data_IF_126957038838
#
_entry.id   IF_126957038838
#
_cell.length_a   1.000
_cell.length_b   1.000
_cell.length_c   1.000
_cell.angle_alpha   90.00
_cell.angle_beta   90.00
_cell.angle_gamma   90.00
#
_symmetry.space_group_name_H-M   'P 1'
#
loop_
_entity.id
_entity.type
_entity.pdbx_description
1 polymer ?
#
# COMPACT_ATOMS: atom_id res chain seq x y z
N UNK A 1 8.49 -3.00 -17.08
CA UNK A 1 7.86 -1.87 -16.44
C UNK A 1 6.56 -1.39 -17.45
N UNK A 2 6.60 -2.07 -18.81
CA UNK A 2 5.77 -1.87 -20.11
C UNK A 2 4.42 -2.10 -19.91
N UNK A 3 4.42 -3.73 -19.20
CA UNK A 3 2.75 -4.01 -18.94
C UNK A 3 1.56 -3.58 -18.22
N UNK A 4 2.13 -2.71 -17.06
CA UNK A 4 1.26 -1.79 -16.38
C UNK A 4 1.11 -0.39 -17.81
N UNK A 5 1.83 -0.02 -17.62
CA UNK A 5 1.27 1.11 -18.79
C UNK A 5 0.26 1.11 -19.76
N UNK A 6 0.93 0.18 -20.65
CA UNK A 6 0.29 -0.54 -21.54
C UNK A 6 -1.48 -1.02 -21.06
N UNK A 7 -1.16 -1.88 -20.45
CA UNK A 7 -2.87 -1.90 -19.45
C UNK A 7 -3.52 -0.49 -19.53
N UNK A 8 -3.14 0.24 -18.56
CA UNK A 8 -4.02 1.20 -18.42
C UNK A 8 -4.58 2.26 -19.86
N UNK A 9 -3.36 2.37 -20.57
CA UNK A 9 -3.94 3.02 -22.00
C UNK A 9 -5.16 2.01 -22.68
N UNK A 10 -4.85 0.80 -22.54
CA UNK A 10 -6.07 0.27 -23.13
C UNK A 10 -7.37 -0.09 -22.53
N UNK A 11 -7.32 0.36 -21.24
CA UNK A 11 -8.32 0.34 -20.14
C UNK A 11 -9.01 1.61 -20.91
N UNK A 12 -8.25 2.51 -20.98
CA UNK A 12 -8.87 4.12 -20.79
C UNK A 12 -9.50 4.42 -22.41
N UNK A 13 -8.67 3.47 -23.38
CA UNK A 13 -8.96 3.33 -25.13
C UNK A 13 -10.31 2.74 -25.16
N UNK A 14 -10.89 1.52 -24.53
CA UNK A 14 -11.53 0.89 -24.38
C UNK A 14 -12.98 1.54 -23.86
N UNK A 15 -12.26 2.42 -22.24
CA UNK A 15 -13.77 3.30 -21.85
C UNK A 15 -14.59 4.10 -22.86
N UNK A 16 -13.39 4.68 -24.01
CA UNK A 16 -13.66 5.76 -24.49
C UNK A 16 -14.20 5.54 -25.92
N UNK A 17 -14.37 4.10 -26.14
CA UNK A 17 -15.15 3.56 -27.21
C UNK A 17 -14.16 3.19 -28.33
N UNK A 18 -12.60 3.44 -28.40
CA UNK A 18 -11.74 3.29 -29.30
C UNK A 18 -11.68 1.55 -29.55
N UNK A 19 -11.43 1.22 -31.13
CA UNK A 19 -11.51 0.01 -31.08
C UNK A 19 -9.73 0.03 -31.91
N UNK A 20 -9.49 -1.28 -31.22
CA UNK A 20 -8.08 -2.15 -31.62
C UNK A 20 -7.77 -2.21 -32.93
N UNK A 21 -6.56 -1.58 -33.63
CA UNK A 21 -6.69 -1.25 -35.62
C UNK A 21 -5.09 -2.92 -35.48
N UNK A 22 -5.31 -3.36 -35.98
CA UNK A 22 -4.20 -4.48 -36.20
C UNK A 22 -2.61 -3.94 -36.57
N UNK A 23 -1.81 -3.96 -36.10
CA UNK A 23 0.04 -3.62 -36.41
C UNK A 23 0.58 -4.17 -36.59
N UNK A 24 1.58 -4.10 -37.44
CA UNK A 24 3.03 -4.91 -37.69
C UNK A 24 4.42 -4.40 -37.46
N UNK A 25 5.00 -5.25 -37.34
CA UNK A 25 6.44 -4.51 -37.23
C UNK A 25 6.26 -4.17 -35.85
N UNK A 26 6.01 -4.40 -34.86
CA UNK A 26 6.40 -4.19 -33.24
C UNK A 26 7.49 -4.13 -32.66
N UNK A 27 8.24 -3.10 -32.39
CA UNK A 27 9.75 -3.59 -31.57
C UNK A 27 8.88 -2.61 -30.39
N UNK A 28 9.41 -3.14 -29.55
CA UNK A 28 9.69 -2.52 -27.97
C UNK A 28 11.11 -2.48 -27.81
N UNK A 29 11.29 -1.02 -27.36
CA UNK A 29 12.88 -0.52 -27.48
C UNK A 29 13.09 -0.14 -26.07
N UNK A 30 13.25 -0.67 -24.79
CA UNK A 30 13.79 -0.54 -23.72
C UNK A 30 14.32 0.65 -23.13
N UNK A 31 13.37 0.93 -22.09
CA UNK A 31 13.85 2.64 -21.75
C UNK A 31 13.67 3.68 -22.64
N UNK A 32 12.94 2.93 -23.46
CA UNK A 32 12.84 4.26 -24.40
C UNK A 32 11.40 4.37 -24.86
N UNK A 33 10.80 3.11 -25.33
CA UNK A 33 9.33 3.48 -25.95
C UNK A 33 9.33 2.59 -26.68
N UNK A 34 8.60 2.66 -28.14
CA UNK A 34 7.55 1.73 -29.16
C UNK A 34 8.08 2.37 -30.03
N UNK A 35 7.87 1.06 -31.58
CA UNK A 35 7.35 1.40 -32.91
C UNK A 35 7.04 0.40 -33.04
N UNK A 36 5.73 0.57 -34.22
CA UNK A 36 4.51 -0.09 -35.07
C UNK A 36 4.68 0.62 -36.44
N UNK A 37 4.13 -0.39 -37.33
CA UNK A 37 3.76 -0.17 -38.72
C UNK A 37 2.58 -0.03 -38.85
N UNK A 38 1.40 0.38 -39.36
CA UNK A 38 0.26 0.68 -39.62
C UNK A 38 -0.49 1.18 -41.34
N UNK A 39 -0.39 0.08 -41.79
CA UNK A 39 -0.28 0.29 -43.65
C UNK A 39 0.91 0.33 -43.67
N UNK A 40 1.48 1.39 -44.60
CA UNK A 40 2.31 2.81 -44.72
C UNK A 40 2.70 3.51 -43.47
N UNK A 41 1.76 3.48 -42.43
CA UNK A 41 2.40 5.23 -41.18
C UNK A 41 3.28 4.21 -39.99
N UNK A 42 4.20 5.31 -39.87
CA UNK A 42 4.88 4.47 -39.04
C UNK A 42 4.42 5.13 -37.50
N UNK A 43 4.62 4.30 -36.54
CA UNK A 43 3.82 5.04 -35.59
C UNK A 43 4.89 4.72 -34.58
N UNK A 44 5.49 5.72 -33.39
CA UNK A 44 6.47 6.22 -32.55
C UNK A 44 5.47 6.15 -31.26
N UNK A 45 5.89 5.94 -30.10
CA UNK A 45 5.31 6.39 -29.06
C UNK A 45 6.29 6.13 -27.65
N UNK A 46 6.70 6.86 -26.59
CA UNK A 46 7.54 6.62 -25.84
C UNK A 46 7.71 8.09 -24.91
N UNK A 47 8.78 7.75 -24.19
CA UNK A 47 9.39 9.32 -23.15
C UNK A 47 9.34 10.09 -24.03
N UNK A 48 9.15 11.43 -22.85
CA UNK A 48 9.47 12.98 -23.98
C UNK A 48 10.82 12.91 -24.11
N UNK A 49 11.50 12.56 -23.62
CA UNK A 49 13.41 12.57 -24.26
C UNK A 49 13.63 11.44 -25.44
N UNK A 50 13.01 10.60 -25.59
CA UNK A 50 13.35 9.71 -26.84
C UNK A 50 12.53 10.67 -27.99
N UNK A 51 11.19 10.59 -27.79
CA UNK A 51 10.76 11.18 -29.05
C UNK A 51 10.75 12.52 -29.05
N UNK A 52 11.65 13.48 -28.39
CA UNK A 52 12.17 14.86 -29.05
C UNK A 52 13.63 14.30 -30.21
N UNK A 53 13.83 13.61 -29.66
CA UNK A 53 14.98 13.09 -30.51
C UNK A 53 14.77 12.25 -31.69
N UNK A 54 13.31 11.90 -31.87
CA UNK A 54 12.95 11.37 -33.29
C UNK A 54 12.33 12.30 -34.24
N UNK A 55 11.36 13.31 -33.63
CA UNK A 55 10.53 13.70 -33.88
C UNK A 55 10.39 15.37 -33.69
N UNK A 56 9.82 16.01 -34.17
CA UNK A 56 9.33 17.27 -33.92
C UNK A 56 8.34 17.31 -33.12
N UNK A 57 8.69 18.06 -32.34
CA UNK A 57 7.24 18.47 -30.89
C UNK A 57 7.39 19.76 -30.87
N UNK A 58 6.24 19.88 -30.60
CA UNK A 58 5.88 21.18 -30.45
C UNK A 58 6.09 21.99 -28.89
N UNK A 59 6.44 23.36 -29.00
CA UNK A 59 6.94 24.00 -27.64
C UNK A 59 5.62 23.64 -26.75
N UNK A 60 4.42 23.77 -27.20
CA UNK A 60 3.14 23.84 -26.65
C UNK A 60 3.22 22.50 -25.74
N UNK A 61 3.38 21.33 -26.66
CA UNK A 61 3.24 19.97 -26.18
C UNK A 61 4.27 19.62 -24.84
N UNK A 62 5.54 20.16 -25.16
CA UNK A 62 6.68 20.01 -24.17
C UNK A 62 6.65 20.33 -22.84
N UNK A 63 5.66 21.93 -23.07
CA UNK A 63 5.55 22.78 -21.98
C UNK A 63 4.51 22.14 -21.15
N UNK A 64 3.36 20.92 -21.86
CA UNK A 64 2.31 20.58 -21.34
C UNK A 64 3.16 19.12 -20.30
N UNK A 65 3.71 18.39 -21.39
CA UNK A 65 4.49 17.30 -20.71
C UNK A 65 5.27 17.54 -19.82
N UNK A 66 5.93 18.75 -19.15
CA UNK A 66 6.90 18.98 -18.14
C UNK A 66 5.52 19.49 -17.22
N UNK A 67 4.54 20.00 -17.51
CA UNK A 67 3.29 20.37 -16.24
C UNK A 67 3.11 19.42 -15.67
N UNK A 68 2.98 17.71 -16.53
CA UNK A 68 2.14 17.17 -16.18
C UNK A 68 3.25 16.04 -15.55
N UNK A 69 4.46 16.19 -15.76
CA UNK A 69 5.64 15.46 -14.91
C UNK A 69 5.79 16.09 -13.73
N UNK A 70 5.32 17.48 -13.23
CA UNK A 70 5.05 18.43 -12.44
C UNK A 70 4.44 17.89 -11.40
N UNK A 71 3.05 17.31 -11.97
CA UNK A 71 1.94 17.02 -11.14
C UNK A 71 1.96 15.31 -10.47
N UNK A 72 3.23 15.20 -11.38
CA UNK A 72 3.57 13.41 -10.35
C UNK A 72 3.02 12.42 -11.98
N UNK A 73 2.72 12.91 -12.82
CA UNK A 73 2.59 12.05 -13.93
C UNK A 73 3.83 11.61 -14.78
N UNK A 74 3.32 10.54 -15.33
CA UNK A 74 4.41 10.11 -16.55
C UNK A 74 4.04 10.67 -17.73
N UNK A 75 4.37 11.38 -18.16
CA UNK A 75 4.07 11.45 -19.88
C UNK A 75 4.53 10.91 -21.12
N UNK A 76 3.52 10.33 -21.69
CA UNK A 76 4.49 9.28 -23.20
C UNK A 76 3.72 10.66 -23.77
N UNK A 77 4.58 10.75 -25.07
CA UNK A 77 4.35 11.14 -26.59
C UNK A 77 3.74 9.82 -27.75
N UNK A 78 3.12 10.56 -28.45
CA UNK A 78 2.73 9.24 -29.62
C UNK A 78 2.88 10.12 -30.98
N UNK A 79 3.53 9.53 -31.81
CA UNK A 79 3.86 10.30 -32.69
C UNK A 79 3.64 9.14 -34.65
N UNK A 80 2.41 10.08 -35.56
CA UNK A 80 2.52 9.31 -37.23
C UNK A 80 3.58 10.30 -37.62
N UNK A 81 4.24 9.25 -38.39
CA UNK A 81 5.49 9.86 -39.26
C UNK A 81 5.44 11.08 -39.34
N UNK A 82 6.60 10.66 -38.24
CA UNK A 82 7.50 11.80 -37.32
C UNK A 82 6.41 13.03 -37.32
N UNK A 83 5.25 13.35 -37.01
CA UNK A 83 4.51 14.19 -36.51
C UNK A 83 3.72 13.84 -35.09
N UNK A 84 3.91 14.36 -34.58
CA UNK A 84 3.51 14.02 -32.99
C UNK A 84 2.73 14.01 -32.57
N UNK A 85 1.60 13.49 -32.44
CA UNK A 85 -0.19 12.98 -32.71
C UNK A 85 -0.57 13.32 -31.20
N UNK A 86 -0.05 13.39 -30.23
CA UNK A 86 -0.59 13.78 -28.96
C UNK A 86 0.02 13.46 -27.83
N UNK A 87 0.00 13.79 -26.36
CA UNK A 87 0.53 13.40 -25.52
C UNK A 87 -0.66 12.66 -24.26
N UNK A 88 -0.07 11.05 -23.82
CA UNK A 88 -1.04 10.47 -22.97
C UNK A 88 -0.10 10.79 -21.56
N UNK A 89 -0.65 11.12 -20.64
CA UNK A 89 -0.03 11.20 -19.45
C UNK A 89 -0.47 10.09 -18.62
N UNK A 90 0.39 8.95 -18.08
CA UNK A 90 -0.11 8.15 -16.88
C UNK A 90 0.51 8.22 -15.40
N UNK A 91 -0.65 8.15 -14.65
CA UNK A 91 -0.06 7.99 -13.39
C UNK A 91 -0.45 6.93 -12.44
N UNK A 92 0.56 6.24 -11.40
CA UNK A 92 0.05 5.39 -10.80
C UNK A 92 -0.63 5.86 -9.40
N UNK A 93 -2.03 5.54 -9.47
CA UNK A 93 -3.31 5.97 -8.54
C UNK A 93 -2.97 5.26 -7.36
N UNK A 94 -3.46 5.94 -6.27
CA UNK A 94 -3.26 5.74 -4.98
C UNK A 94 -4.24 4.47 -4.91
N UNK A 95 -4.29 3.62 -4.17
CA UNK A 95 -5.08 2.61 -3.73
C UNK A 95 -6.03 3.23 -2.88
N UNK A 96 -7.48 3.07 -3.09
CA UNK A 96 -8.57 3.97 -2.02
C UNK A 96 -8.39 3.39 -0.69
N UNK A 97 -7.71 2.81 -0.03
CA UNK A 97 -7.82 2.25 1.33
C UNK A 97 -6.52 2.77 1.87
N UNK A 98 -5.85 3.16 1.35
CA UNK A 98 -4.22 3.78 1.42
C UNK A 98 -4.16 4.86 2.71
N UNK A 99 -5.16 5.93 2.46
CA UNK A 99 -5.14 7.23 2.65
C UNK A 99 -6.04 7.21 4.72
N UNK A 100 -7.10 6.24 4.20
CA UNK A 100 -7.67 5.58 5.27
C UNK A 100 -6.61 4.31 6.24
N UNK A 101 -5.64 3.66 5.97
CA UNK A 101 -4.77 2.90 6.62
C UNK A 101 -4.07 3.49 6.96
N UNK A 102 -3.30 4.77 6.24
CA UNK A 102 -2.26 5.64 7.04
C UNK A 102 -2.81 6.47 8.29
N UNK A 103 -4.14 7.13 7.95
CA UNK A 103 -4.48 7.89 8.78
C UNK A 103 -4.94 7.08 10.76
N UNK A 104 -5.83 5.28 10.43
CA UNK A 104 -5.42 4.61 11.28
C UNK A 104 -4.18 4.23 12.32
N UNK A 105 -3.00 4.42 11.00
CA UNK A 105 -1.72 3.92 11.89
C UNK A 105 -1.27 5.14 12.62
N UNK A 106 -1.55 6.45 12.30
CA UNK A 106 -1.36 7.58 12.73
C UNK A 106 -1.94 8.40 14.51
N UNK A 107 -3.42 7.37 13.98
CA UNK A 107 -3.96 7.45 15.37
C UNK A 107 -3.86 6.59 16.47
N UNK A 108 -3.29 5.67 16.09
CA UNK A 108 -2.02 4.05 16.83
C UNK A 108 -1.08 4.98 17.34
N UNK A 109 -0.57 6.30 17.43
CA UNK A 109 1.20 7.13 17.46
C UNK A 109 2.01 6.56 16.64
N UNK A 110 1.21 5.58 15.17
CA UNK A 110 2.69 5.29 14.37
C UNK A 110 3.59 6.43 13.35
N UNK A 111 4.38 6.97 13.18
CA UNK A 111 5.11 7.74 12.34
C UNK A 111 5.01 7.02 11.00
N UNK A 112 4.12 7.23 9.77
CA UNK A 112 3.97 6.20 9.04
C UNK A 112 5.39 7.43 8.02
N UNK A 113 6.05 6.63 7.68
CA UNK A 113 7.20 6.92 5.98
C UNK A 113 7.24 6.07 4.64
N UNK A 114 6.97 6.83 3.38
CA UNK A 114 6.88 6.31 2.24
C UNK A 114 8.20 6.00 1.91
N UNK A 115 8.64 4.86 2.14
CA UNK A 115 10.09 4.38 0.93
C UNK A 115 9.89 4.05 -0.27
N UNK A 116 10.71 5.05 -1.78
CA UNK A 116 9.94 4.84 -3.03
C UNK A 116 11.09 4.81 -3.95
N UNK A 117 11.36 4.17 -4.73
CA UNK A 117 12.19 4.46 -5.86
C UNK A 117 12.13 5.34 -7.07
N UNK A 118 10.69 5.83 -6.91
CA UNK A 118 10.68 7.14 -7.54
C UNK A 118 10.95 8.30 -7.25
N UNK A 119 10.90 9.21 -8.39
CA UNK A 119 11.32 10.65 -8.43
C UNK A 119 10.72 11.35 -7.17
N UNK A 120 11.74 12.24 -6.49
CA UNK A 120 11.22 12.74 -5.20
C UNK A 120 9.92 14.00 -5.55
N UNK A 121 9.90 14.37 -6.87
CA UNK A 121 8.28 15.13 -7.04
C UNK A 121 6.78 14.15 -6.79
N UNK A 122 7.55 13.04 -7.73
CA UNK A 122 6.13 12.07 -7.74
C UNK A 122 5.99 11.58 -6.42
N UNK A 123 7.10 10.67 -5.72
CA UNK A 123 6.79 10.45 -4.53
C UNK A 123 6.17 11.77 -3.49
N UNK A 124 6.27 12.87 -2.91
CA UNK A 124 6.10 14.08 -2.48
C UNK A 124 4.53 14.26 -2.78
N UNK A 125 4.21 13.91 -4.05
CA UNK A 125 2.59 14.26 -4.15
C UNK A 125 1.82 12.93 -3.72
N UNK A 126 2.20 11.85 -4.11
CA UNK A 126 1.51 10.69 -3.78
C UNK A 126 1.31 10.47 -2.19
N UNK A 127 2.70 10.62 -1.11
CA UNK A 127 2.85 10.83 -0.08
C UNK A 127 1.90 12.40 0.54
N UNK A 128 1.75 13.00 -0.35
CA UNK A 128 0.67 13.71 0.14
C UNK A 128 -1.04 13.64 0.18
N UNK A 129 -1.02 12.61 -0.89
CA UNK A 129 -2.61 12.21 -0.68
C UNK A 129 -2.62 11.09 0.17
N UNK A 130 -1.63 10.45 0.24
CA UNK A 130 -1.35 9.19 1.20
C UNK A 130 -1.88 9.71 2.68
N UNK A 131 -1.16 10.92 2.70
CA UNK A 131 -1.28 11.29 4.22
C UNK A 131 0.13 10.87 5.16
N UNK A 132 0.70 10.72 4.47
CA UNK A 132 2.25 9.98 5.15
C UNK A 132 3.23 10.98 5.98
N UNK A 133 3.50 10.05 6.83
CA UNK A 133 4.52 11.66 8.01
C UNK A 133 5.39 12.35 7.13
N UNK A 134 6.43 11.36 6.65
CA UNK A 134 7.44 11.26 6.00
C UNK A 134 7.74 10.60 4.53
N UNK A 135 8.21 11.35 3.25
CA UNK A 135 8.67 10.04 2.46
C UNK A 135 10.31 10.34 1.79
N UNK A 136 10.67 9.13 1.39
CA UNK A 136 12.04 9.00 1.43
C UNK A 136 11.99 8.16 0.07
N UNK A 137 12.28 9.44 -1.31
CA UNK A 137 12.56 9.17 -2.42
C UNK A 137 13.67 8.90 -3.09
N UNK A 138 13.80 8.11 -4.72
CA UNK A 138 15.02 7.61 -4.93
C UNK A 138 15.42 6.45 -4.73
N UNK A 139 15.69 6.28 -3.84
CA UNK A 139 15.79 4.75 -2.98
C UNK A 139 15.81 3.81 -3.88
N UNK A 140 17.18 3.41 -4.32
CA UNK A 140 17.13 1.75 -4.81
C UNK A 140 17.04 0.83 -3.85
N UNK A 141 16.68 -0.18 -5.02
CA UNK A 141 15.65 -1.44 -4.29
C UNK A 141 17.24 -1.66 -3.09
N UNK A 142 18.42 -1.80 -3.65
CA UNK A 142 19.70 -2.24 -2.62
C UNK A 142 19.49 -1.01 -1.52
N UNK A 143 19.02 -0.13 -2.07
CA UNK A 143 19.18 1.72 -0.71
C UNK A 143 18.19 0.72 0.50
N UNK A 144 17.59 0.69 -0.03
CA UNK A 144 16.04 0.51 1.08
C UNK A 144 16.38 0.15 2.49
N UNK A 145 17.18 -1.49 2.00
CA UNK A 145 17.50 -1.66 3.98
C UNK A 145 18.35 -1.14 4.43
N UNK A 146 19.37 -0.48 3.57
CA UNK A 146 20.50 1.19 4.60
C UNK A 146 19.55 1.52 4.66
N UNK A 147 18.18 2.39 4.47
CA UNK A 147 17.76 3.25 4.81
C UNK A 147 16.77 2.81 6.36
N UNK A 148 16.08 1.58 6.04
CA UNK A 148 15.80 0.64 7.66
C UNK A 148 16.45 0.88 8.71
N UNK A 149 17.68 0.69 8.51
CA UNK A 149 18.96 -0.04 9.14
C UNK A 149 18.89 1.63 9.62
N UNK A 150 18.94 2.91 8.96
CA UNK A 150 19.00 4.36 9.85
C UNK A 150 17.63 4.52 10.44
N UNK A 151 16.67 4.54 10.04
CA UNK A 151 15.19 4.55 10.73
C UNK A 151 15.43 3.72 12.17
N UNK A 152 16.00 2.44 12.10
CA UNK A 152 15.88 1.86 13.24
C UNK A 152 16.31 2.22 14.41
N UNK A 153 17.62 3.38 14.53
CA UNK A 153 18.67 4.05 15.40
C UNK A 153 17.45 4.90 16.29
N UNK A 154 16.76 5.21 15.57
CA UNK A 154 15.57 6.01 16.14
C UNK A 154 14.67 5.67 16.47
N UNK A 155 13.97 4.40 16.70
CA UNK A 155 13.01 3.69 16.92
C UNK A 155 13.03 2.36 16.37
N UNK A 156 11.61 1.45 16.76
CA UNK A 156 11.84 0.10 16.51
C UNK A 156 10.73 0.54 15.21
N UNK A 157 11.11 -0.41 13.96
CA UNK A 157 10.34 -0.12 12.50
C UNK A 157 9.81 -1.50 12.00
N UNK A 158 8.26 -1.50 11.56
CA UNK A 158 7.66 -2.12 10.69
C UNK A 158 7.80 -1.37 9.42
N UNK A 159 8.53 -3.00 8.67
CA UNK A 159 8.27 -2.37 6.89
C UNK A 159 7.70 -3.29 6.52
N UNK A 160 6.53 -3.08 5.53
CA UNK A 160 5.40 -2.85 4.84
C UNK A 160 6.10 -3.09 3.21
N UNK A 161 5.90 -4.30 2.54
CA UNK A 161 6.60 -4.10 0.99
C UNK A 161 5.31 -5.81 0.69
N UNK A 162 5.89 -5.50 -0.56
CA UNK A 162 4.71 -6.49 -1.38
C UNK A 162 5.71 -7.43 -2.63
N UNK A 163 7.18 -6.92 -2.78
CA UNK A 163 7.67 -7.64 -3.66
C UNK A 163 9.24 -7.88 -3.36
N UNK A 164 9.55 -8.90 -4.04
CA UNK A 164 10.78 -9.54 -4.14
C UNK A 164 12.07 -8.65 -3.99
N UNK A 165 12.17 -7.19 -3.97
CA UNK A 165 12.94 -6.25 -4.27
C UNK A 165 12.57 -5.71 -2.82
N UNK A 166 11.72 -6.49 -2.07
CA UNK A 166 11.82 -5.19 -0.64
C UNK A 166 12.18 -6.29 0.54
N UNK A 167 12.77 -7.76 0.12
CA UNK A 167 12.76 -8.84 0.58
C UNK A 167 13.72 -8.03 1.76
N UNK A 168 14.99 -7.82 1.78
CA UNK A 168 16.26 -7.52 2.18
C UNK A 168 16.11 -6.55 3.33
N UNK A 169 14.74 -5.62 2.90
CA UNK A 169 14.77 -4.65 3.75
C UNK A 169 13.72 -4.92 4.74
N UNK A 170 12.38 -5.98 4.15
CA UNK A 170 11.72 -6.62 5.14
C UNK A 170 11.92 -7.44 6.13
N UNK A 171 13.25 -8.02 5.43
CA UNK A 171 14.19 -9.07 6.90
C UNK A 171 14.75 -8.14 7.90
N UNK A 172 15.24 -6.96 7.60
CA UNK A 172 16.40 -5.96 8.05
C UNK A 172 15.44 -5.55 9.32
N UNK A 173 13.78 -4.98 8.90
CA UNK A 173 13.12 -4.56 9.60
C UNK A 173 12.92 -4.90 11.53
N UNK A 174 12.25 -4.55 12.11
CA UNK A 174 11.69 -5.03 13.82
C UNK A 174 11.12 -5.71 13.41
N UNK A 175 10.04 -5.72 12.35
CA UNK A 175 9.04 -6.86 12.03
C UNK A 175 8.92 -5.92 10.68
N UNK A 176 8.65 -7.20 9.38
CA UNK A 176 8.72 -7.69 8.34
C UNK A 176 7.39 -7.78 7.93
N UNK A 177 6.27 -7.02 7.33
CA UNK A 177 4.92 -7.17 6.83
C UNK A 177 4.79 -7.56 5.16
N UNK A 178 4.77 -8.55 4.95
CA UNK A 178 4.58 -8.78 3.34
C UNK A 178 2.63 -8.65 3.22
N UNK A 179 2.61 -8.32 2.41
CA UNK A 179 1.66 -7.98 1.86
C UNK A 179 0.65 -8.11 0.40
N UNK A 180 -0.16 -8.90 -0.10
CA UNK A 180 -0.29 -9.75 -0.89
C UNK A 180 0.21 -10.65 -0.90
N UNK A 181 -0.55 -11.68 -1.94
CA UNK A 181 0.13 -12.92 -2.35
C UNK A 181 1.42 -13.09 -2.81
N UNK A 182 2.08 -12.10 -1.98
CA UNK A 182 3.77 -12.34 -2.32
C UNK A 182 4.32 -13.02 -3.28
N UNK A 183 5.66 -12.77 -3.61
CA UNK A 183 6.23 -13.78 -4.15
C UNK A 183 6.92 -14.81 -2.58
N UNK A 184 7.26 -16.09 -2.87
CA UNK A 184 7.46 -16.64 -2.05
C UNK A 184 8.82 -16.37 -0.76
N UNK A 185 9.81 -15.24 -2.07
CA UNK A 185 10.80 -14.84 -1.77
C UNK A 185 10.19 -13.66 -0.21
N UNK A 186 9.39 -12.96 -0.58
CA UNK A 186 8.60 -11.96 0.36
C UNK A 186 7.92 -12.34 1.57
N UNK A 187 7.37 -13.94 1.30
CA UNK A 187 6.65 -14.60 2.50
C UNK A 187 7.87 -14.99 3.38
N UNK A 188 9.06 -15.86 2.91
CA UNK A 188 9.85 -15.94 3.39
C UNK A 188 11.01 -14.90 4.74
N UNK A 189 10.89 -13.88 3.83
CA UNK A 189 11.54 -12.57 4.28
C UNK A 189 10.63 -12.02 5.40
N UNK A 190 9.23 -12.35 5.50
CA UNK A 190 8.29 -11.70 6.28
C UNK A 190 8.06 -12.08 7.61
N UNK A 191 7.77 -11.38 8.89
CA UNK A 191 7.28 -12.10 10.08
C UNK A 191 5.80 -12.32 10.23
N UNK A 192 5.10 -11.30 9.86
CA UNK A 192 3.67 -11.60 9.12
C UNK A 192 3.40 -11.39 7.45
N UNK A 193 2.33 -12.28 7.19
CA UNK A 193 2.04 -12.30 5.58
C UNK A 193 0.37 -11.64 5.57
N UNK A 194 0.80 -11.33 5.11
CA UNK A 194 -1.38 -10.36 5.04
C UNK A 194 -1.75 -11.03 3.44
N UNK A 195 -2.68 -11.48 3.45
CA UNK A 195 -2.77 -12.32 1.47
C UNK A 195 -3.82 -11.81 1.15
N UNK A 196 -4.46 -10.47 1.52
CA UNK A 196 -5.05 -9.35 0.86
C UNK A 196 -4.06 -8.41 0.52
N UNK A 197 -3.64 -7.92 -0.61
CA UNK A 197 -2.93 -6.96 -0.91
C UNK A 197 -4.23 -5.57 -0.67
N UNK A 198 -3.88 -5.29 0.61
CA UNK A 198 -5.10 -4.28 1.05
C UNK A 198 -4.23 -3.87 2.85
N UNK A 199 -3.66 -2.11 2.28
CA UNK A 199 -3.12 -1.45 3.37
C UNK A 199 -3.75 -1.31 4.86
N UNK A 200 -5.24 -1.79 4.49
CA UNK A 200 -5.91 -1.55 5.66
C UNK A 200 -5.60 -2.64 6.37
N UNK A 201 -5.23 -3.90 6.22
CA UNK A 201 -5.29 -4.92 6.62
C UNK A 201 -4.25 -4.80 7.84
N UNK A 202 -2.94 -3.66 7.70
CA UNK A 202 -2.03 -3.61 8.14
C UNK A 202 -2.12 -3.21 9.97
N UNK A 203 -2.81 -2.04 9.84
CA UNK A 203 -3.16 -1.38 10.87
C UNK A 203 -4.32 -2.65 11.95
N UNK A 204 -5.19 -3.14 11.04
CA UNK A 204 -6.16 -4.44 11.60
C UNK A 204 -4.91 -5.54 12.39
N UNK A 205 -4.06 -6.20 11.82
CA UNK A 205 -3.03 -6.87 12.54
C UNK A 205 -2.33 -6.37 13.19
N UNK A 206 -2.27 -5.27 13.65
CA UNK A 206 -1.23 -4.60 14.80
C UNK A 206 -2.61 -4.48 16.27
N UNK A 207 -3.83 -4.18 15.82
CA UNK A 207 -4.54 -4.08 16.52
C UNK A 207 -4.79 -5.47 17.14
N UNK A 208 -4.93 -6.42 16.21
CA UNK A 208 -5.12 -7.89 16.60
C UNK A 208 -4.21 -8.25 17.65
N UNK A 209 -3.15 -7.82 17.38
CA UNK A 209 -1.25 -8.47 18.13
C UNK A 209 -1.75 -7.49 19.41
N UNK A 210 -2.26 -6.36 19.39
CA UNK A 210 -2.04 -5.77 20.77
C UNK A 210 -3.46 -6.36 22.01
N UNK A 211 -4.55 -6.91 20.94
CA UNK A 211 -5.89 -7.66 21.51
C UNK A 211 -5.52 -8.69 21.96
N UNK A 212 -4.63 -9.53 21.54
CA UNK A 212 -3.66 -10.97 21.78
C UNK A 212 -2.91 -10.94 23.01
N UNK A 213 -1.91 -10.26 23.11
CA UNK A 213 -1.26 -10.06 23.78
C UNK A 213 -1.72 -9.14 25.44
N UNK A 214 -2.53 -8.25 25.13
CA UNK A 214 -3.67 -7.76 26.53
C UNK A 214 -4.19 -8.98 26.68
N UNK A 215 -4.89 -10.27 26.10
CA UNK A 215 -5.59 -10.79 26.25
C UNK A 215 -4.52 -12.42 26.83
N UNK A 216 -3.66 -12.30 26.91
CA UNK A 216 -2.19 -13.58 27.64
C UNK A 216 -1.91 -12.29 28.79
N UNK A 217 -1.77 -11.52 28.87
CA UNK A 217 -1.99 -10.86 30.35
C UNK A 217 -2.81 -10.82 31.13
N UNK A 218 -4.05 -10.92 30.84
CA UNK A 218 -5.11 -11.00 31.87
C UNK A 218 -5.22 -12.27 32.04
N UNK A 219 -4.98 -13.18 31.37
CA UNK A 219 -4.86 -14.67 31.47
C UNK A 219 -3.34 -15.31 32.31
N UNK A 220 -2.56 -14.59 32.33
CA UNK A 220 -1.22 -14.63 32.88
C UNK A 220 -1.48 -14.19 34.65
N UNK A 221 -1.67 -12.93 34.43
CA UNK A 221 -2.64 -12.36 35.99
C UNK A 221 -3.37 -12.88 36.90
N UNK A 222 -4.41 -13.83 36.01
CA UNK A 222 -5.16 -14.98 36.85
C UNK A 222 -4.72 -15.76 37.59
N UNK A 223 -3.94 -16.41 36.18
CA UNK A 223 -3.40 -17.39 36.73
C UNK A 223 -1.96 -17.64 37.95
N UNK A 224 -1.36 -16.25 37.99
CA UNK A 224 -0.83 -15.57 39.03
C UNK A 224 -1.51 -15.46 40.30
N UNK A 225 -2.43 -14.85 40.17
CA UNK A 225 -3.43 -14.79 41.28
C UNK A 225 -4.19 -15.57 41.91
N UNK A 226 -4.36 -16.62 41.47
CA UNK A 226 -4.96 -17.70 42.05
C UNK A 226 -3.81 -18.47 43.04
N UNK A 227 -2.72 -18.89 42.15
CA UNK A 227 -1.79 -19.89 42.86
C UNK A 227 -1.10 -18.62 44.08
N UNK A 228 -1.24 -16.99 44.03
CA UNK A 228 -0.58 -16.62 44.93
C UNK A 228 -1.36 -16.63 46.60
N UNK A 229 -2.63 -16.54 45.84
CA UNK A 229 -3.46 -17.42 47.30
C UNK A 229 -4.09 -18.44 47.68
N UNK A 230 -3.71 -19.45 46.59
CA UNK A 230 -4.22 -21.00 46.77
C UNK A 230 -3.00 -21.84 47.04
N UNK A 231 -1.67 -20.91 47.21
CA UNK A 231 -0.65 -21.86 47.40
C UNK A 231 -0.26 -21.52 49.40
N UNK A 232 -0.21 -20.43 49.74
CA UNK A 232 -0.54 -19.83 51.34
C UNK A 232 -1.90 -20.64 51.82
N UNK A 233 -2.82 -20.73 51.13
CA UNK A 233 -3.99 -21.60 51.57
C UNK A 233 -4.00 -22.85 51.80
N UNK A 234 -2.98 -23.44 51.06
CA UNK A 234 -2.85 -25.18 50.63
C UNK A 234 -1.99 -25.19 51.94
N UNK A 235 -1.11 -24.32 52.34
CA UNK A 235 0.03 -24.53 53.03
C UNK A 235 -0.05 -24.45 54.78
N UNK A 236 -1.67 -24.00 54.61
CA UNK A 236 -2.19 -23.84 56.01
C UNK A 236 -1.53 -22.73 56.92
N UNK A 237 -1.16 -21.60 56.16
CA UNK A 237 -0.68 -20.37 57.04
C UNK A 237 -1.64 -19.82 58.02
N UNK A 238 -2.76 -19.93 57.21
CA UNK A 238 -3.89 -19.20 58.14
C UNK A 238 -4.27 -20.24 58.92
N UNK A 239 -4.06 -21.23 59.37
CA UNK A 239 -4.62 -22.57 59.99
C UNK A 239 -4.11 -22.15 61.66
N UNK A 240 -3.14 -21.06 62.12
CA UNK A 240 -3.46 -20.89 63.37
C UNK A 240 -3.88 -19.99 63.52
N UNK A 241 -4.44 -18.61 63.04
CA UNK A 241 -5.11 -17.41 62.92
C UNK A 241 -6.73 -18.14 63.10
N UNK A 242 -7.21 -18.73 62.10
CA UNK A 242 -8.63 -18.52 61.66
C UNK A 242 -9.16 -20.14 61.53
N UNK A 243 -7.98 -20.96 61.90
CA UNK A 243 -8.55 -22.32 61.95
C UNK A 243 -9.24 -23.08 60.70
N UNK A 244 -8.49 -22.42 59.95
CA UNK A 244 -8.95 -22.90 58.05
C UNK A 244 -7.63 -23.75 57.66
N UNK A 245 -8.73 -25.01 57.08
CA UNK A 245 -7.67 -26.35 56.23
C UNK A 245 -8.64 -26.06 54.73
N UNK A 246 -7.30 -25.82 54.04
CA UNK A 246 -8.30 -25.97 52.38
C UNK A 246 -8.26 -27.68 52.56
N UNK A 247 -9.76 -28.14 52.10
CA UNK A 247 -9.83 -29.02 51.53
C UNK A 247 -9.88 -29.58 50.32
N UNK A 248 -8.83 -30.36 49.99
CA UNK A 248 -8.40 -31.15 48.67
C UNK A 248 -9.23 -30.67 47.71
N UNK A 249 -10.49 -30.54 47.90
CA UNK A 249 -11.56 -30.62 46.71
C UNK A 249 -11.67 -29.43 46.58
N UNK A 250 -12.16 -28.40 47.29
CA UNK A 250 -11.93 -26.93 47.08
C UNK A 250 -10.48 -26.62 45.71
N UNK A 251 -9.56 -27.22 46.50
CA UNK A 251 -8.25 -27.30 45.21
C UNK A 251 -8.56 -27.77 44.19
N UNK A 252 -9.18 -28.64 44.02
CA UNK A 252 -9.00 -29.48 42.42
C UNK A 252 -10.49 -28.11 41.75
N UNK A 253 -11.38 -28.14 42.46
CA UNK A 253 -12.51 -27.55 41.51
C UNK A 253 -11.91 -25.82 41.22
N UNK A 254 -11.03 -25.06 42.03
CA UNK A 254 -10.58 -23.92 41.78
C UNK A 254 -9.42 -23.91 40.84
N UNK A 255 -9.09 -25.18 40.47
CA UNK A 255 -7.85 -25.48 39.30
C UNK A 255 -9.18 -25.44 37.94
N UNK A 256 -10.15 -26.38 37.60
CA UNK A 256 -10.83 -26.56 37.14
C UNK A 256 -11.45 -24.88 36.86
N UNK A 257 -11.73 -23.99 37.74
CA UNK A 257 -12.53 -23.10 37.38
C UNK A 257 -11.60 -22.13 36.84
N UNK A 258 -9.78 -22.06 37.12
CA UNK A 258 -9.01 -20.93 36.29
C UNK A 258 -8.99 -21.74 34.82
N UNK A 259 -8.90 -22.89 35.08
CA UNK A 259 -8.71 -23.38 33.41
C UNK A 259 -9.94 -22.91 32.67
N UNK A 260 -11.15 -23.10 33.50
CA UNK A 260 -12.47 -22.14 32.61
C UNK A 260 -12.86 -20.81 31.96
N UNK A 261 -11.80 -20.33 33.19
CA UNK A 261 -11.92 -18.47 33.06
C UNK A 261 -10.65 -18.43 32.14
N UNK A 262 -9.35 -19.01 32.11
CA UNK A 262 -8.59 -18.98 30.78
C UNK A 262 -9.36 -19.34 29.25
N UNK A 263 -9.52 -20.45 29.19
CA UNK A 263 -10.57 -20.33 27.66
C UNK A 263 -11.24 -19.54 27.60
N UNK A 264 -12.32 -18.94 28.41
CA UNK A 264 -13.37 -18.30 27.97
C UNK A 264 -12.90 -17.28 27.76
N UNK A 265 -11.76 -16.39 28.18
CA UNK A 265 -11.23 -15.26 28.43
C UNK A 265 -10.83 -15.02 26.86
N UNK A 266 -10.18 -16.34 26.24
CA UNK A 266 -9.09 -16.47 25.14
C UNK A 266 -10.49 -16.54 24.10
N UNK A 267 -11.41 -16.93 24.16
CA UNK A 267 -12.74 -16.90 23.25
C UNK A 267 -13.27 -15.63 23.23
N UNK A 268 -13.12 -14.14 23.83
CA UNK A 268 -13.55 -13.41 23.90
C UNK A 268 -12.69 -12.70 22.46
N UNK A 269 -11.58 -12.95 22.21
CA UNK A 269 -10.98 -12.59 20.98
C UNK A 269 -11.80 -13.21 19.73
N UNK A 270 -12.17 -13.92 20.06
CA UNK A 270 -13.62 -14.22 18.72
C UNK A 270 -14.40 -13.36 18.56
N UNK A 271 -15.01 -12.27 19.36
CA UNK A 271 -15.34 -11.21 19.31
C UNK A 271 -14.79 -9.81 18.81
N UNK A 272 -13.77 -10.07 18.89
CA UNK A 272 -13.11 -8.87 18.18
C UNK A 272 -13.30 -8.49 16.77
N UNK A 273 -13.81 -7.13 16.93
CA UNK A 273 -13.50 -6.77 15.22
C UNK A 273 -12.12 -5.92 14.97
N UNK A 274 -11.77 -7.12 14.33
CA UNK A 274 -10.20 -6.69 13.67
C UNK A 274 -10.08 -5.49 12.90
N UNK A 275 -10.87 -5.10 11.77
CA UNK A 275 -11.48 -3.73 10.89
C UNK A 275 -11.83 -2.45 11.82
N UNK A 276 -12.09 -2.87 13.31
CA UNK A 276 -13.31 -1.59 14.41
C UNK A 276 -14.69 -1.35 13.46
N UNK A 277 -15.41 -1.20 14.29
CA UNK A 277 -16.81 -0.36 13.66
C UNK A 277 -16.36 0.79 12.62
N UNK A 278 -16.44 0.33 11.37
CA UNK A 278 -16.44 1.64 10.32
C UNK A 278 -17.25 2.95 10.86
N UNK A 279 -16.39 3.77 11.11
CA UNK A 279 -16.62 5.36 11.69
C UNK A 279 -17.03 5.69 10.54
N UNK A 280 -18.57 6.14 10.75
CA UNK A 280 -19.20 6.86 9.30
C UNK A 280 -19.02 8.32 9.02
N UNK A 281 -18.04 8.37 9.85
CA UNK A 281 -17.48 9.87 9.63
C UNK A 281 -16.76 9.88 8.23
N UNK A 282 -16.74 9.19 7.29
CA UNK A 282 -16.07 9.61 6.23
C UNK A 282 -15.24 10.73 6.06
N UNK A 283 -13.85 10.88 6.07
CA UNK A 283 -13.56 11.79 5.32
C UNK A 283 -13.56 12.12 4.24
N UNK A 284 -14.32 13.25 4.08
CA UNK A 284 -14.57 13.60 2.69
C UNK A 284 -13.63 13.48 1.31
N UNK A 285 -13.23 12.53 0.78
CA UNK A 285 -12.73 11.84 -0.47
C UNK A 285 -12.67 13.58 -1.02
N UNK A 286 -11.61 14.00 -1.34
CA UNK A 286 -10.70 14.96 -2.14
C UNK A 286 -11.73 14.98 -3.44
N UNK A 287 -13.21 16.10 -3.69
CA UNK A 287 -14.12 15.55 -4.67
C UNK A 287 -12.41 15.50 -5.91
N UNK A 288 -12.47 14.65 -7.20
CA UNK A 288 -11.91 14.71 -8.37
C UNK A 288 -12.27 16.08 -8.85
N UNK A 289 -11.30 16.71 -9.07
CA UNK A 289 -11.10 18.10 -9.77
C UNK A 289 -12.30 17.85 -10.97
N UNK A 290 -13.32 18.31 -11.24
CA UNK A 290 -14.08 18.18 -12.57
C UNK A 290 -13.38 19.41 -13.24
N UNK A 291 -12.77 18.44 -14.49
CA UNK A 291 -12.46 18.44 -15.42
C UNK A 291 -13.75 19.24 -16.43
N UNK A 292 -13.54 20.10 -16.31
CA UNK A 292 -14.88 21.31 -16.81
C UNK A 292 -14.17 20.67 -18.56
N UNK A 293 -14.09 19.83 -19.24
CA UNK A 293 -13.92 19.32 -20.42
C UNK A 293 -15.41 21.10 -21.16
N UNK A 294 -14.86 21.78 -21.42
CA UNK A 294 -15.51 23.00 -22.42
C UNK A 294 -15.30 22.06 -23.83
N UNK A 295 -17.01 21.31 -23.63
CA UNK A 295 -17.72 20.79 -24.62
C UNK A 295 -17.67 21.39 -26.46
N UNK A 296 -17.16 23.21 -25.83
CA UNK A 296 -16.86 24.04 -27.08
C UNK A 296 -15.74 23.61 -27.88
N UNK A 297 -14.56 23.24 -27.14
CA UNK A 297 -13.19 22.97 -27.87
C UNK A 297 -12.89 21.57 -28.55
N UNK A 298 -13.48 20.73 -28.14
CA UNK A 298 -14.02 19.44 -28.82
C UNK A 298 -14.81 19.50 -30.21
N UNK A 299 -15.81 20.05 -30.16
CA UNK A 299 -16.45 20.67 -30.72
C UNK A 299 -15.74 21.08 -32.80
N UNK A 300 -14.92 22.34 -31.83
CA UNK A 300 -13.83 22.91 -33.16
C UNK A 300 -12.66 22.00 -33.32
N UNK A 301 -11.98 21.19 -32.87
CA UNK A 301 -11.41 19.94 -33.49
C UNK A 301 -12.14 19.14 -34.23
N UNK A 302 -13.59 18.72 -34.01
CA UNK A 302 -14.14 17.73 -35.15
C UNK A 302 -14.75 18.60 -36.07
N UNK A 303 -14.49 20.02 -36.21
CA UNK A 303 -14.86 20.36 -37.58
C UNK A 303 -14.02 20.80 -38.04
N UNK A 304 -12.68 21.08 -37.97
CA UNK A 304 -11.11 20.96 -38.47
C UNK A 304 -10.80 19.85 -39.45
N UNK A 305 -11.30 18.88 -38.93
CA UNK A 305 -10.83 17.03 -39.79
C UNK A 305 -12.34 17.08 -40.66
N UNK A 306 -12.98 17.89 -41.07
CA UNK A 306 -13.71 17.91 -42.11
C UNK A 306 -14.11 18.59 -43.43
N UNK A 307 -13.10 19.50 -43.33
CA UNK A 307 -12.44 20.23 -44.59
C UNK A 307 -11.33 20.09 -45.07
N UNK A 308 -10.79 19.12 -45.84
CA UNK A 308 -10.34 18.92 -46.96
C UNK A 308 -10.26 17.51 -47.30
N UNK A 309 -11.39 17.00 -48.23
CA UNK A 309 -11.86 16.11 -49.14
C UNK A 309 -11.19 16.26 -50.09
#
# INVERSE_FOLDING_TARGET
CALPISKAVMEHAKASGISNTAVHDFQALPGNGLSAVRGEDLLLGGSVSYMQQKVSVDAAMTEQAKKLAEEGKTPLLFAKNHTCAGLVAVADTIKEDSPQAVAKLREMGIRVIMLTGDNERTAKAIGAQAGVDEVIAGVLPEGKEAEIRKLREHGRVAMVGDGINDAPALTRADTGIAIGAGTDVAIDAASVVLVKSRLRDVPAAIRLSRATLRNIHENLFWAFFYNVIGIPLAAGVWYPVFGWKLNPMFGAAAMSLSSFCVVTNALRLNLFSVHGKANKKAVPAAKPAEMKTSESEVAKMTKTMHIEG
#
